data_IF_532538779116
#
_entry.id   IF_532538779116
#
_cell.length_a   1.000
_cell.length_b   1.000
_cell.length_c   1.000
_cell.angle_alpha   90.00
_cell.angle_beta   90.00
_cell.angle_gamma   90.00
#
_symmetry.space_group_name_H-M   'P 1'
#
loop_
_entity.id
_entity.type
_entity.pdbx_description
1 polymer ?
#
# COMPACT_ATOMS: atom_id res chain seq x y z
N UNK A 1 -37.06 20.16 21.92
CA UNK A 1 -35.36 19.31 22.58
C UNK A 1 -35.13 18.81 21.90
N UNK A 2 -34.37 18.61 20.50
CA UNK A 2 -33.73 17.22 20.49
C UNK A 2 -32.20 17.80 21.20
N UNK A 3 -31.40 16.44 21.38
CA UNK A 3 -30.20 16.45 22.24
C UNK A 3 -29.39 15.90 20.86
N UNK A 4 -28.70 16.73 20.14
CA UNK A 4 -27.65 16.49 19.42
C UNK A 4 -26.20 16.68 20.53
N UNK A 5 -25.85 15.20 20.30
CA UNK A 5 -24.78 14.92 21.01
C UNK A 5 -23.63 15.43 20.26
N UNK A 6 -22.74 15.96 21.09
CA UNK A 6 -21.43 17.05 20.58
C UNK A 6 -20.42 15.64 20.04
N UNK A 7 -20.27 16.21 18.68
CA UNK A 7 -19.03 15.65 17.51
C UNK A 7 -18.16 15.61 18.25
N UNK A 8 -17.17 14.93 18.95
CA UNK A 8 -15.98 14.38 19.43
C UNK A 8 -14.80 15.43 18.61
N UNK A 9 -14.26 16.46 19.24
CA UNK A 9 -13.34 17.42 18.94
C UNK A 9 -12.18 16.81 18.47
N UNK A 10 -11.65 17.07 17.36
CA UNK A 10 -10.52 16.67 16.99
C UNK A 10 -9.59 16.95 17.99
N UNK A 11 -8.40 15.40 18.13
CA UNK A 11 -7.37 14.92 19.00
C UNK A 11 -6.33 15.95 19.14
N UNK A 12 -6.46 16.95 20.08
CA UNK A 12 -5.80 18.01 20.93
C UNK A 12 -4.15 17.55 21.47
N UNK A 13 -3.62 16.20 20.90
CA UNK A 13 -2.07 15.81 20.92
C UNK A 13 -1.53 16.41 20.64
N UNK A 14 -0.16 16.37 21.10
CA UNK A 14 1.30 16.32 19.88
C UNK A 14 1.03 15.04 18.80
N UNK A 15 0.94 15.37 17.28
CA UNK A 15 0.86 14.41 16.51
C UNK A 15 1.99 13.87 16.48
N UNK A 16 2.40 12.53 17.06
CA UNK A 16 3.07 11.82 17.32
C UNK A 16 3.17 10.69 16.02
N UNK A 17 3.12 11.27 15.09
CA UNK A 17 3.55 10.43 13.54
C UNK A 17 4.46 10.26 13.36
N UNK A 18 5.15 9.44 12.18
CA UNK A 18 6.18 8.75 11.64
C UNK A 18 6.32 9.28 10.74
N UNK A 19 6.92 10.64 10.55
CA UNK A 19 6.99 11.30 9.20
C UNK A 19 7.95 10.64 8.24
N UNK A 20 8.62 9.73 8.07
CA UNK A 20 9.74 8.75 7.20
C UNK A 20 8.72 8.03 6.41
N UNK A 21 7.12 8.00 7.13
CA UNK A 21 6.33 7.04 6.35
C UNK A 21 5.43 8.40 5.53
N UNK A 22 5.95 9.58 5.58
CA UNK A 22 5.35 10.69 4.77
C UNK A 22 6.04 10.24 3.15
N UNK A 23 8.13 10.45 3.97
CA UNK A 23 8.91 10.53 2.88
C UNK A 23 8.28 8.93 1.90
N UNK A 24 8.45 7.90 1.97
CA UNK A 24 8.01 6.89 1.64
C UNK A 24 6.63 6.28 0.57
N UNK A 25 5.80 7.20 1.31
CA UNK A 25 4.52 7.73 0.75
C UNK A 25 4.89 8.14 -0.63
N UNK A 26 5.71 9.42 -0.52
CA UNK A 26 6.05 10.15 -1.29
C UNK A 26 6.97 9.93 -2.75
N UNK A 27 7.64 8.71 -1.95
CA UNK A 27 8.44 8.10 -2.87
C UNK A 27 8.16 6.90 -3.28
N UNK A 28 6.88 6.29 -3.33
CA UNK A 28 6.02 5.37 -3.90
C UNK A 28 4.78 6.40 -4.96
N UNK A 29 4.81 7.48 -4.48
CA UNK A 29 3.85 8.73 -5.72
C UNK A 29 4.36 8.75 -6.80
N UNK A 30 3.73 9.27 -8.17
CA UNK A 30 3.86 9.62 -9.03
C UNK A 30 4.97 10.46 -9.07
N UNK A 31 6.18 10.38 -10.21
CA UNK A 31 7.13 11.52 -9.80
C UNK A 31 6.53 13.08 -10.54
N UNK A 32 6.99 13.78 -9.54
CA UNK A 32 6.65 15.15 -9.87
C UNK A 32 7.92 16.72 -10.00
N UNK A 33 7.74 16.98 -10.15
CA UNK A 33 8.82 18.10 -9.57
C UNK A 33 9.04 18.68 -8.64
N UNK A 34 7.69 18.64 -8.07
CA UNK A 34 7.94 18.78 -6.34
C UNK A 34 8.56 18.13 -5.33
N UNK A 35 8.19 16.91 -5.92
CA UNK A 35 8.93 15.66 -4.86
C UNK A 35 10.43 15.50 -5.57
N UNK A 36 11.07 16.26 -6.70
CA UNK A 36 12.23 16.25 -6.92
C UNK A 36 13.10 17.49 -6.04
N UNK A 37 12.18 18.49 -5.41
CA UNK A 37 12.35 19.76 -5.21
C UNK A 37 12.71 18.82 -3.59
N UNK A 38 12.15 17.92 -3.03
CA UNK A 38 11.90 18.00 -1.57
C UNK A 38 12.94 16.77 -1.50
N UNK A 39 13.65 16.30 -2.30
CA UNK A 39 14.65 15.38 -2.02
C UNK A 39 15.62 15.39 -0.75
N UNK A 40 16.03 16.55 -0.86
CA UNK A 40 16.98 16.65 0.03
C UNK A 40 16.18 16.90 1.68
N UNK A 41 15.37 17.21 1.64
CA UNK A 41 14.23 17.47 3.33
C UNK A 41 14.24 16.10 3.00
N UNK A 42 14.02 15.20 2.22
CA UNK A 42 13.54 13.74 2.48
C UNK A 42 14.34 12.55 3.19
N UNK A 43 15.63 12.96 2.36
CA UNK A 43 16.83 12.06 2.84
C UNK A 43 17.46 12.86 4.35
N UNK A 44 16.64 14.15 5.14
CA UNK A 44 17.19 14.40 6.19
C UNK A 44 16.35 13.75 7.10
N UNK A 45 14.85 13.45 6.74
CA UNK A 45 14.06 13.17 7.58
C UNK A 45 14.07 11.33 7.41
N UNK A 46 14.29 10.55 6.56
CA UNK A 46 14.88 9.23 6.37
C UNK A 46 16.28 8.79 7.26
N UNK A 47 17.61 9.87 7.60
CA UNK A 47 18.22 9.33 8.11
C UNK A 47 18.28 10.13 9.68
N UNK A 48 17.14 11.06 10.08
CA UNK A 48 16.19 10.67 11.53
C UNK A 48 15.71 9.58 11.68
N UNK A 49 15.17 8.59 10.59
CA UNK A 49 14.32 6.96 11.20
C UNK A 49 15.64 6.37 11.66
N UNK A 50 16.11 6.26 12.91
CA UNK A 50 17.16 4.88 13.22
C UNK A 50 16.58 3.43 13.17
N UNK A 51 14.90 3.29 13.56
CA UNK A 51 14.25 2.44 13.31
C UNK A 51 14.79 1.58 12.11
N UNK A 52 15.01 1.89 11.04
CA UNK A 52 15.22 1.59 9.62
C UNK A 52 16.82 1.07 9.69
N UNK A 53 17.54 0.29 9.17
CA UNK A 53 18.84 -0.30 9.35
C UNK A 53 19.64 1.12 8.53
N UNK A 54 21.01 1.06 8.78
CA UNK A 54 22.04 1.75 8.48
C UNK A 54 21.85 1.81 6.55
N UNK A 55 21.94 0.46 6.30
CA UNK A 55 22.32 0.63 4.82
C UNK A 55 20.97 0.77 4.01
N UNK A 56 19.85 0.64 4.80
CA UNK A 56 18.71 0.59 3.85
C UNK A 56 18.58 2.15 3.86
N UNK A 57 18.63 2.91 4.65
CA UNK A 57 18.61 4.52 5.27
C UNK A 57 19.54 5.03 4.16
N UNK A 58 20.51 4.83 3.41
CA UNK A 58 21.76 5.01 2.82
C UNK A 58 21.05 4.69 1.21
N UNK A 59 20.18 3.84 1.39
CA UNK A 59 20.27 2.87 -0.40
C UNK A 59 19.00 4.59 -0.34
N UNK A 60 18.26 4.20 0.50
CA UNK A 60 17.05 5.41 -0.06
C UNK A 60 17.53 6.68 -0.29
N UNK A 61 18.60 7.36 0.37
CA UNK A 61 18.82 8.52 0.53
C UNK A 61 19.69 9.02 -0.98
N UNK A 62 20.44 7.89 -1.56
CA UNK A 62 21.35 7.55 -2.74
C UNK A 62 20.21 7.66 -3.84
N UNK A 63 18.82 6.79 -3.80
CA UNK A 63 17.69 6.98 -4.45
C UNK A 63 17.00 8.32 -4.79
N UNK A 64 17.14 9.11 -3.63
CA UNK A 64 16.69 10.39 -3.58
C UNK A 64 17.38 11.19 -4.03
N UNK A 65 18.72 11.08 -4.19
CA UNK A 65 19.76 12.11 -5.06
C UNK A 65 19.78 11.74 -6.70
N UNK A 66 19.23 10.18 -6.86
CA UNK A 66 18.78 10.04 -8.28
C UNK A 66 18.00 10.50 -8.62
N UNK A 67 16.47 10.44 -7.99
CA UNK A 67 14.94 11.00 -8.55
C UNK A 67 15.55 12.21 -8.76
N UNK A 68 15.86 13.13 -7.49
CA UNK A 68 16.09 14.94 -7.84
C UNK A 68 17.28 15.05 -8.97
N UNK A 69 17.80 14.19 -9.53
CA UNK A 69 19.00 14.41 -10.77
C UNK A 69 18.52 14.08 -11.67
N UNK A 70 17.40 13.17 -11.60
CA UNK A 70 16.64 12.68 -13.11
C UNK A 70 16.01 12.99 -14.28
N UNK A 71 16.16 12.61 -15.30
CA UNK A 71 14.96 13.62 -16.36
C UNK A 71 13.50 12.83 -16.09
N UNK A 72 13.05 13.86 -15.56
CA UNK A 72 11.36 13.87 -15.08
C UNK A 72 10.41 13.25 -16.27
N UNK A 73 10.64 13.43 -16.98
CA UNK A 73 9.94 12.66 -18.32
C UNK A 73 10.27 10.92 -18.05
N UNK A 74 11.52 11.05 -17.96
CA UNK A 74 11.79 9.26 -18.32
C UNK A 74 11.66 9.02 -16.63
N UNK A 75 11.31 9.70 -15.46
CA UNK A 75 10.86 8.90 -13.93
C UNK A 75 9.28 8.89 -14.23
N UNK A 76 8.57 9.32 -14.90
CA UNK A 76 7.57 9.61 -15.06
C UNK A 76 6.89 7.99 -15.89
N UNK A 77 7.91 8.20 -17.05
CA UNK A 77 7.91 6.89 -17.78
C UNK A 77 7.65 5.59 -17.35
N UNK A 78 8.58 5.53 -16.23
CA UNK A 78 9.07 4.24 -15.88
C UNK A 78 8.22 4.21 -14.54
N UNK A 79 7.87 5.20 -14.14
CA UNK A 79 6.47 4.65 -13.09
C UNK A 79 5.49 4.32 -13.98
N UNK A 80 4.84 4.93 -15.14
CA UNK A 80 3.55 4.23 -15.08
C UNK A 80 3.98 2.96 -16.09
N UNK A 81 5.09 2.38 -16.52
CA UNK A 81 5.36 1.32 -16.72
C UNK A 81 5.34 -0.05 -16.12
N UNK A 82 6.01 0.95 -14.80
CA UNK A 82 5.87 -0.29 -13.68
C UNK A 82 4.77 -0.35 -12.91
N UNK A 83 3.61 0.60 -12.87
CA UNK A 83 2.59 0.53 -11.68
C UNK A 83 1.32 0.14 -12.24
N UNK A 84 1.12 1.03 -13.86
CA UNK A 84 -0.06 0.88 -14.49
C UNK A 84 -0.66 -0.38 -15.10
N UNK A 85 0.83 -0.36 -15.60
CA UNK A 85 0.63 -1.55 -17.05
C UNK A 85 0.33 -3.21 -16.66
N UNK A 86 0.03 -3.51 -15.04
CA UNK A 86 -0.09 -4.51 -14.84
C UNK A 86 -0.58 -4.63 -13.19
N UNK A 87 -1.40 -5.97 -13.09
CA UNK A 87 -1.88 -6.12 -11.58
C UNK A 87 -0.45 -6.53 -10.54
N UNK A 88 0.08 -7.03 -11.07
CA UNK A 88 1.28 -7.64 -10.12
C UNK A 88 2.17 -6.68 -9.19
N UNK A 89 2.49 -5.71 -9.60
CA UNK A 89 2.87 -4.48 -8.97
C UNK A 89 2.27 -3.18 -8.69
N UNK A 90 1.00 -3.18 -8.64
CA UNK A 90 0.24 -2.49 -8.48
C UNK A 90 -0.28 -1.62 -7.15
N UNK A 91 0.23 -0.83 -6.45
CA UNK A 91 0.41 0.16 -5.27
C UNK A 91 -1.28 -0.14 -4.73
N UNK A 92 -2.08 -0.47 -5.64
CA UNK A 92 -3.72 -1.21 -5.15
C UNK A 92 -3.79 -2.13 -3.57
N UNK A 93 -3.92 -1.81 -2.44
CA UNK A 93 -3.39 -2.88 -1.36
C UNK A 93 -4.43 -4.48 -2.03
N UNK A 94 -5.63 -3.95 -1.97
CA UNK A 94 -7.01 -4.89 -2.30
C UNK A 94 -7.00 -5.45 -3.02
N UNK A 95 -6.07 -4.83 -4.18
CA UNK A 95 -5.40 -6.00 -5.73
C UNK A 95 -5.11 -7.16 -5.62
N UNK A 96 -4.14 -7.24 -4.53
CA UNK A 96 -3.55 -7.92 -4.17
C UNK A 96 -3.80 -9.37 -3.70
N UNK A 97 -4.88 -9.03 -2.64
CA UNK A 97 -6.02 -9.89 -1.94
C UNK A 97 -7.11 -10.50 -2.36
N UNK A 98 -7.89 -9.57 -2.75
CA UNK A 98 -9.19 -9.77 -3.24
C UNK A 98 -9.62 -9.54 -5.04
N UNK A 99 -8.47 -9.56 -5.83
CA UNK A 99 -8.80 -9.32 -7.09
C UNK A 99 -10.30 -8.44 -7.61
N UNK A 100 -11.04 -8.98 -8.16
CA UNK A 100 -12.19 -8.25 -8.37
C UNK A 100 -13.84 -8.72 -8.10
N UNK A 101 -13.46 -9.33 -6.78
CA UNK A 101 -14.21 -9.76 -6.35
C UNK A 101 -15.19 -8.77 -5.40
N UNK A 102 -16.24 -9.17 -4.96
CA UNK A 102 -17.14 -8.66 -4.12
C UNK A 102 -16.74 -7.95 -2.57
N UNK A 103 -15.76 -8.65 -2.35
CA UNK A 103 -15.31 -8.52 -1.00
C UNK A 103 -14.20 -7.25 -0.85
N UNK A 104 -13.82 -7.04 -2.13
CA UNK A 104 -12.82 -5.98 -2.68
C UNK A 104 -13.73 -4.51 -1.92
N UNK A 105 -14.79 -4.28 -2.23
CA UNK A 105 -15.73 -3.22 -2.35
C UNK A 105 -16.31 -3.46 -1.07
N UNK A 106 -16.23 -4.23 0.05
CA UNK A 106 -16.78 -4.06 1.31
C UNK A 106 -15.41 -3.80 1.96
N UNK A 107 -14.20 -3.93 1.70
CA UNK A 107 -12.68 -3.67 2.27
C UNK A 107 -12.85 -2.28 2.09
N UNK A 108 -12.98 -1.29 0.77
CA UNK A 108 -12.78 -0.28 0.69
C UNK A 108 -13.76 0.65 1.52
N UNK A 109 -15.09 0.31 1.72
CA UNK A 109 -16.16 0.86 2.67
C UNK A 109 -15.42 0.65 4.28
N UNK A 110 -15.17 -0.27 4.48
CA UNK A 110 -14.11 -0.39 5.59
C UNK A 110 -13.34 0.53 5.71
N UNK A 111 -12.03 1.02 4.72
CA UNK A 111 -11.05 1.33 4.98
C UNK A 111 -11.61 2.86 5.01
N UNK A 112 -12.62 3.29 4.08
CA UNK A 112 -13.11 4.58 3.94
C UNK A 112 -13.84 4.88 5.41
N UNK A 113 -14.49 4.44 6.17
CA UNK A 113 -14.85 4.28 7.47
C UNK A 113 -14.07 4.88 8.77
N UNK A 114 -13.39 3.86 8.52
CA UNK A 114 -11.51 4.59 9.22
C UNK A 114 -11.25 5.53 9.15
N UNK A 115 -10.73 6.27 7.62
CA UNK A 115 -10.48 7.58 7.66
C UNK A 115 -11.40 8.93 8.15
N UNK A 116 -12.85 8.49 8.05
CA UNK A 116 -13.75 9.71 8.04
C UNK A 116 -13.66 9.30 9.77
N UNK A 117 -13.63 8.48 10.28
CA UNK A 117 -13.51 8.27 11.83
C UNK A 117 -12.40 9.12 12.27
N UNK A 118 -11.29 8.97 11.72
CA UNK A 118 -9.76 9.92 11.92
C UNK A 118 -9.76 10.67 11.70
N UNK A 119 -11.37 11.61 10.81
CA UNK A 119 -11.12 12.72 10.70
C UNK A 119 -10.95 13.19 9.03
N UNK A 120 -10.55 12.53 8.34
CA UNK A 120 -10.00 12.42 7.01
C UNK A 120 -11.27 12.35 6.26
N UNK A 121 -11.05 13.18 5.18
CA UNK A 121 -12.12 13.47 3.74
C UNK A 121 -10.96 13.13 2.51
N UNK A 122 -11.00 11.70 1.76
CA UNK A 122 -10.82 11.54 0.39
C UNK A 122 -10.89 12.69 -0.48
N UNK A 123 -10.17 13.01 -1.52
CA UNK A 123 -10.71 13.48 -2.44
C UNK A 123 -11.60 12.46 -3.83
N UNK A 124 -13.00 13.00 -4.35
CA UNK A 124 -13.54 11.98 -4.83
C UNK A 124 -13.14 10.89 -5.98
N UNK A 125 -11.47 11.36 -6.24
CA UNK A 125 -10.69 10.83 -7.60
C UNK A 125 -9.33 9.64 -6.71
N UNK A 126 -9.66 9.77 -5.62
CA UNK A 126 -8.28 8.70 -4.53
C UNK A 126 -9.32 7.52 -4.34
N UNK A 127 -8.34 6.56 -4.63
CA UNK A 127 -8.86 5.20 -3.98
C UNK A 127 -8.55 5.00 -2.53
N UNK A 128 -9.14 4.66 -1.77
CA UNK A 128 -8.89 4.11 -0.51
C UNK A 128 -7.53 3.25 -0.16
N UNK A 129 -7.74 2.44 -1.01
CA UNK A 129 -6.66 1.11 -0.86
C UNK A 129 -5.03 1.65 -1.38
N UNK A 130 -4.92 2.62 -2.00
CA UNK A 130 -3.95 3.07 -2.89
C UNK A 130 -2.69 3.39 -1.71
N UNK A 131 -1.33 2.54 -1.82
CA UNK A 131 -0.40 2.72 -0.39
C UNK A 131 0.31 4.09 -0.31
N UNK A 132 0.56 4.66 -1.45
CA UNK A 132 0.89 6.13 -1.09
C UNK A 132 0.06 7.10 0.29
N UNK A 133 -1.20 7.38 -0.18
CA UNK A 133 -2.52 7.80 0.28
C UNK A 133 -2.98 6.70 1.88
N UNK A 134 -2.63 5.43 1.66
CA UNK A 134 -2.92 4.89 3.34
C UNK A 134 -1.53 4.75 4.39
N UNK A 135 -0.48 5.43 3.64
CA UNK A 135 0.88 5.48 4.38
C UNK A 135 0.73 7.34 4.91
N UNK A 136 -0.03 7.46 4.13
CA UNK A 136 0.10 9.00 4.66
C UNK A 136 -1.03 9.41 5.59
N UNK A 137 -2.01 8.59 5.77
CA UNK A 137 -2.87 8.40 6.82
C UNK A 137 -2.09 8.07 8.36
N UNK A 138 -1.41 6.61 8.11
CA UNK A 138 -0.97 6.05 8.90
C UNK A 138 0.34 6.92 9.54
N UNK A 139 0.86 7.93 8.78
CA UNK A 139 1.81 8.89 9.60
C UNK A 139 1.41 9.54 10.25
N UNK A 140 0.04 9.79 10.48
CA UNK A 140 -0.77 10.52 11.34
C UNK A 140 -1.13 10.12 12.98
N UNK A 141 -1.24 8.14 13.23
CA UNK A 141 -1.25 7.67 13.49
C UNK A 141 -0.37 7.07 14.63
N UNK A 142 -0.67 6.61 15.74
CA UNK A 142 0.15 6.13 16.85
C UNK A 142 1.21 5.23 17.10
N UNK A 143 1.92 5.19 17.38
CA UNK A 143 3.39 3.44 16.67
C UNK A 143 2.43 2.52 17.00
N UNK A 144 1.63 2.29 17.82
CA UNK A 144 0.80 1.26 17.96
C UNK A 144 -0.06 0.55 16.75
N UNK A 145 -0.53 1.71 16.13
CA UNK A 145 -1.42 1.53 15.07
C UNK A 145 -0.53 1.61 13.82
N UNK A 146 0.38 1.87 13.83
CA UNK A 146 0.89 2.02 12.59
C UNK A 146 1.50 0.64 12.46
N UNK A 147 2.07 0.06 13.04
CA UNK A 147 2.66 -1.33 13.88
C UNK A 147 1.85 -2.39 13.27
N UNK A 148 0.42 -2.29 14.13
CA UNK A 148 -0.80 -3.12 13.58
C UNK A 148 -1.23 -2.95 12.34
N UNK A 149 -1.73 -2.13 11.65
CA UNK A 149 -1.83 -1.65 10.50
C UNK A 149 -0.59 -2.59 9.28
N UNK A 150 0.77 -1.59 9.46
CA UNK A 150 1.85 -3.05 8.72
C UNK A 150 1.57 -3.91 8.67
N UNK A 151 1.56 -4.58 10.33
CA UNK A 151 1.51 -6.13 10.61
C UNK A 151 0.21 -6.45 9.30
N UNK A 152 -1.09 -6.17 9.57
CA UNK A 152 -1.99 -6.73 8.88
C UNK A 152 -2.12 -6.90 6.84
N UNK A 153 -0.63 -5.83 7.01
CA UNK A 153 -0.84 -5.95 4.97
C UNK A 153 0.88 -6.67 5.14
N UNK A 154 1.51 -7.09 6.08
CA UNK A 154 2.57 -7.43 5.98
C UNK A 154 3.05 -8.22 4.61
N UNK A 155 2.40 -9.79 4.94
CA UNK A 155 1.96 -10.43 3.74
C UNK A 155 2.08 -10.06 2.05
N UNK A 156 1.07 -8.69 1.62
CA UNK A 156 1.22 -7.55 0.76
C UNK A 156 2.40 -7.72 0.50
N UNK A 157 2.95 -6.97 0.93
CA UNK A 157 4.02 -5.79 1.35
C UNK A 157 5.28 -6.80 0.91
N UNK A 158 5.09 -7.79 1.27
CA UNK A 158 6.38 -9.00 1.26
C UNK A 158 6.47 -9.03 -0.04
N UNK A 159 5.36 -9.82 -0.83
CA UNK A 159 5.07 -10.17 -2.47
C UNK A 159 5.22 -9.05 -3.14
N UNK A 160 5.05 -7.82 -3.15
CA UNK A 160 5.15 -6.55 -3.84
C UNK A 160 6.59 -6.31 -3.46
N UNK A 161 7.55 -6.41 -2.58
CA UNK A 161 8.81 -6.52 -2.57
C UNK A 161 9.18 -7.29 -3.55
N UNK A 162 9.33 -8.79 -3.25
CA UNK A 162 9.56 -9.68 -4.04
C UNK A 162 9.81 -9.05 -5.58
N UNK A 163 8.55 -8.67 -6.35
CA UNK A 163 8.40 -8.66 -7.61
C UNK A 163 9.14 -7.62 -7.57
N UNK A 164 9.16 -6.40 -6.80
CA UNK A 164 9.76 -5.13 -7.48
C UNK A 164 11.23 -5.32 -7.50
N UNK A 165 11.98 -6.44 -6.76
CA UNK A 165 13.16 -6.97 -6.43
C UNK A 165 13.64 -7.38 -7.74
N UNK A 166 12.90 -8.40 -8.11
CA UNK A 166 13.33 -9.22 -9.23
C UNK A 166 12.35 -8.12 -10.78
N UNK A 167 11.92 -7.46 -10.89
CA UNK A 167 12.71 -5.90 -12.04
C UNK A 167 13.33 -4.83 -11.48
N UNK A 168 14.15 -5.90 -10.99
CA UNK A 168 15.29 -4.78 -10.47
C UNK A 168 15.24 -3.30 -10.23
N UNK A 169 13.78 -2.82 -9.54
CA UNK A 169 13.86 -1.58 -9.30
C UNK A 169 14.10 -0.78 -7.88
N UNK A 170 14.17 0.52 -7.94
CA UNK A 170 14.39 0.78 -6.69
C UNK A 170 13.15 1.33 -5.75
N UNK A 171 11.99 1.63 -6.57
CA UNK A 171 11.30 1.02 -5.52
C UNK A 171 10.72 0.24 -4.82
N UNK A 172 11.48 -0.54 -4.68
CA UNK A 172 11.05 -2.08 -3.78
C UNK A 172 11.59 -1.80 -2.55
N UNK A 173 12.68 -0.65 -2.49
CA UNK A 173 12.87 0.11 -0.93
C UNK A 173 11.80 0.90 -0.19
N UNK A 174 10.96 0.90 -1.04
CA UNK A 174 9.98 1.26 -0.06
C UNK A 174 8.85 0.28 0.78
N UNK A 175 8.55 -0.57 0.36
CA UNK A 175 7.87 -1.41 0.76
C UNK A 175 8.69 -2.64 1.91
N UNK A 176 10.13 -3.04 1.47
CA UNK A 176 10.91 -3.21 2.21
C UNK A 176 11.60 -2.30 3.29
N UNK A 177 11.47 -0.82 3.81
CA UNK A 177 11.80 0.00 4.84
C UNK A 177 10.62 -0.19 5.68
N UNK A 178 9.14 -0.39 5.12
CA UNK A 178 7.76 -0.76 5.66
C UNK A 178 8.18 -1.94 6.79
N UNK A 179 8.38 -2.90 5.72
CA UNK A 179 8.96 -4.59 6.48
C UNK A 179 9.73 -4.25 7.70
N UNK A 180 11.00 -3.54 7.25
CA UNK A 180 11.72 -2.97 8.21
C UNK A 180 11.51 -2.77 9.50
N UNK A 181 10.65 -1.53 9.70
CA UNK A 181 9.73 -0.41 10.69
C UNK A 181 9.25 -1.77 11.63
N UNK A 182 8.86 -2.95 10.88
CA UNK A 182 8.25 -3.62 11.93
C UNK A 182 8.93 -5.02 11.90
N UNK A 183 10.07 -5.07 11.63
CA UNK A 183 10.94 -6.42 11.91
C UNK A 183 10.72 -7.29 11.02
N UNK A 184 9.99 -7.40 9.96
CA UNK A 184 9.67 -8.39 8.84
C UNK A 184 9.63 -8.53 7.35
N UNK A 185 11.27 -8.18 7.61
CA UNK A 185 11.83 -8.11 6.41
C UNK A 185 12.26 -9.78 5.94
N UNK A 186 12.06 -10.84 6.37
CA UNK A 186 12.30 -12.23 6.17
C UNK A 186 10.98 -12.36 5.49
N UNK A 187 9.95 -11.72 5.93
CA UNK A 187 8.95 -12.39 5.03
C UNK A 187 8.95 -12.48 3.75
N UNK A 188 10.14 -11.58 3.06
CA UNK A 188 10.11 -11.16 1.99
C UNK A 188 10.69 -12.61 0.86
N UNK A 189 11.62 -13.12 1.51
CA UNK A 189 12.41 -14.81 0.60
C UNK A 189 11.29 -15.39 0.87
N UNK A 190 9.94 -15.53 1.89
CA UNK A 190 9.12 -16.47 1.50
C UNK A 190 8.34 -16.69 0.46
N UNK A 191 7.99 -14.89 -0.01
CA UNK A 191 7.51 -14.80 -1.20
C UNK A 191 8.09 -14.65 -2.70
N UNK A 192 9.66 -14.91 -2.45
CA UNK A 192 10.44 -14.92 -3.66
C UNK A 192 9.98 -16.19 -4.56
N UNK A 193 10.01 -17.23 -4.10
CA UNK A 193 9.23 -18.52 -5.00
C UNK A 193 8.02 -18.17 -5.88
N UNK A 194 6.52 -17.63 -5.09
CA UNK A 194 6.36 -16.87 -5.63
C UNK A 194 6.17 -15.73 -6.87
N UNK A 195 6.55 -14.67 -6.50
CA UNK A 195 6.84 -13.79 -7.81
C UNK A 195 7.42 -14.45 -8.81
N UNK A 196 8.96 -15.44 -8.57
CA UNK A 196 9.86 -16.06 -9.56
C UNK A 196 8.57 -17.07 -10.49
N UNK A 197 7.69 -17.78 -10.37
CA UNK A 197 6.76 -18.42 -10.71
C UNK A 197 5.57 -17.97 -11.22
N UNK A 198 5.44 -16.44 -10.68
CA UNK A 198 4.37 -15.59 -11.94
C UNK A 198 4.78 -15.51 -13.65
N UNK A 199 3.74 -15.72 -14.31
CA UNK A 199 3.88 -15.03 -15.91
C UNK A 199 4.09 -13.52 -15.52
N UNK A 200 4.63 -12.85 -16.68
CA UNK A 200 4.57 -11.18 -16.95
C UNK A 200 3.80 -10.77 -17.35
N UNK A 201 2.93 -9.82 -16.44
CA UNK A 201 1.17 -9.67 -16.77
C UNK A 201 1.38 -8.09 -17.59
N UNK A 202 2.49 -7.48 -17.47
CA UNK A 202 2.65 -6.08 -18.56
C UNK A 202 3.33 -6.27 -19.91
N UNK A 203 3.39 -7.49 -20.04
CA UNK A 203 3.64 -7.65 -21.43
C UNK A 203 2.49 -7.50 -22.53
N UNK A 204 2.50 -6.80 -23.66
CA UNK A 204 1.60 -6.58 -25.26
C UNK A 204 0.80 -7.70 -25.00
N UNK A 205 1.35 -8.76 -24.75
CA UNK A 205 0.75 -10.12 -25.12
C UNK A 205 -0.44 -10.14 -24.00
N UNK A 206 -0.03 -10.36 -22.65
CA UNK A 206 -0.73 -10.38 -21.81
C UNK A 206 -1.76 -9.09 -21.07
N UNK A 207 -1.20 -8.18 -21.85
CA UNK A 207 -2.43 -7.04 -21.74
C UNK A 207 -3.68 -7.40 -22.92
N UNK A 208 -3.20 -7.55 -24.59
CA UNK A 208 -4.03 -8.27 -25.59
C UNK A 208 -5.03 -9.17 -25.05
N UNK A 209 -4.43 -10.24 -24.31
CA UNK A 209 -5.45 -11.21 -23.84
C UNK A 209 -6.42 -11.02 -23.02
N UNK A 210 -6.02 -9.55 -21.97
CA UNK A 210 -7.46 -9.34 -20.97
C UNK A 210 -8.28 -8.55 -22.26
N UNK A 211 -7.87 -7.80 -22.64
CA UNK A 211 -8.74 -7.24 -23.47
C UNK A 211 -9.85 -7.90 -24.14
N UNK A 212 -9.06 -8.94 -24.87
CA UNK A 212 -9.93 -9.86 -25.35
C UNK A 212 -10.60 -10.47 -25.11
N UNK A 213 -11.01 -11.03 -23.70
CA UNK A 213 -11.83 -11.83 -22.69
C UNK A 213 -12.99 -11.11 -22.72
N UNK A 214 -12.94 -9.27 -22.44
CA UNK A 214 -13.63 -8.67 -22.33
C UNK A 214 -14.61 -8.39 -23.13
N UNK A 215 -14.99 -9.08 -24.05
CA UNK A 215 -15.99 -8.62 -25.39
C UNK A 215 -17.38 -9.15 -25.00
N UNK A 216 -17.84 -7.52 -24.44
CA UNK A 216 -18.87 -7.65 -23.68
C UNK A 216 -19.88 -8.45 -25.14
N UNK A 217 -21.27 -9.39 -24.41
CA UNK A 217 -21.76 -10.38 -24.82
C UNK A 217 -23.27 -9.75 -25.12
N UNK A 218 -23.72 -8.74 -25.39
CA UNK A 218 -25.19 -8.11 -25.54
C UNK A 218 -26.29 -9.12 -25.64
N UNK A 219 -26.01 -10.99 -25.42
CA UNK A 219 -27.02 -11.41 -25.16
C UNK A 219 -27.04 -12.14 -24.14
N UNK A 220 -27.80 -12.26 -23.04
CA UNK A 220 -28.30 -12.88 -21.92
C UNK A 220 -28.79 -14.31 -22.30
N UNK A 221 -28.24 -14.84 -21.93
CA UNK A 221 -29.31 -16.54 -22.59
C UNK A 221 -30.23 -17.60 -21.63
N UNK A 222 -29.71 -16.85 -19.68
CA UNK A 222 -30.27 -17.52 -19.21
C UNK A 222 -30.03 -16.81 -17.45
N UNK A 223 -31.17 -16.89 -16.94
CA UNK A 223 -31.85 -17.04 -15.54
C UNK A 223 -30.83 -16.82 -14.73
N UNK A 224 -29.28 -17.64 -14.63
CA UNK A 224 -28.79 -18.16 -13.62
C UNK A 224 -27.13 -17.51 -12.90
N UNK A 225 -27.83 -16.14 -13.96
CA UNK A 225 -26.53 -15.14 -13.04
C UNK A 225 -26.60 -14.58 -11.58
N UNK A 226 -28.19 -14.97 -11.22
CA UNK A 226 -28.24 -14.69 -9.77
C UNK A 226 -28.35 -14.96 -9.12
N UNK A 227 -27.57 -16.39 -8.91
CA UNK A 227 -27.99 -17.08 -7.45
C UNK A 227 -26.81 -17.92 -7.33
N UNK A 228 -26.31 -16.99 -6.48
CA UNK A 228 -24.64 -17.19 -5.62
C UNK A 228 -24.73 -16.47 -4.34
N UNK A 229 -25.99 -16.23 -3.79
CA UNK A 229 -26.11 -15.86 -2.17
C UNK A 229 -26.57 -17.01 -1.62
N UNK A 230 -25.35 -17.76 -0.99
CA UNK A 230 -25.45 -18.98 -0.07
C UNK A 230 -25.37 -18.44 1.88
N UNK A 231 -25.78 -18.63 2.69
CA UNK A 231 -24.91 -18.12 3.80
C UNK A 231 -24.14 -18.61 4.52
N UNK A 232 -23.60 -19.80 3.64
CA UNK A 232 -22.05 -20.63 4.22
C UNK A 232 -21.08 -19.58 4.03
N UNK A 233 -20.96 -18.80 2.91
CA UNK A 233 -19.88 -17.75 2.98
C UNK A 233 -19.81 -16.71 3.84
N UNK A 234 -21.09 -16.26 4.73
CA UNK A 234 -21.06 -15.23 5.77
C UNK A 234 -20.12 -16.04 6.86
N UNK A 235 -20.50 -17.53 7.22
CA UNK A 235 -19.46 -18.09 7.96
C UNK A 235 -18.37 -18.56 8.17
N UNK A 236 -17.96 -18.19 6.94
CA UNK A 236 -16.42 -18.73 6.60
C UNK A 236 -15.32 -17.40 7.06
N UNK A 237 -16.12 -16.33 6.48
CA UNK A 237 -15.62 -14.75 6.57
C UNK A 237 -15.16 -14.97 8.02
N UNK A 238 -16.27 -14.79 8.88
CA UNK A 238 -16.64 -14.57 10.46
C UNK A 238 -14.95 -15.58 11.17
N UNK A 239 -14.88 -16.63 10.41
CA UNK A 239 -13.75 -17.65 10.70
C UNK A 239 -12.60 -16.75 11.25
N UNK A 240 -12.19 -16.40 9.84
CA UNK A 240 -11.12 -15.66 9.62
C UNK A 240 -10.33 -15.04 10.51
N UNK A 241 -11.33 -14.34 11.41
CA UNK A 241 -10.76 -13.19 12.02
C UNK A 241 -10.53 -13.74 13.93
N UNK A 242 -11.02 -14.83 13.99
CA UNK A 242 -10.43 -15.87 15.43
C UNK A 242 -8.95 -16.08 15.74
N UNK A 243 -8.14 -15.72 14.85
CA UNK A 243 -6.49 -15.75 14.97
C UNK A 243 -6.48 -14.18 15.93
N UNK A 244 -5.73 -14.85 17.20
CA UNK A 244 -5.89 -13.65 18.34
C UNK A 244 -4.59 -12.68 17.94
N UNK A 245 -5.05 -11.42 18.26
CA UNK A 245 -3.85 -10.57 17.04
C UNK A 245 -3.25 -10.89 18.08
N UNK A 246 -1.71 -11.15 17.52
CA UNK A 246 -0.17 -11.12 17.74
C UNK A 246 -0.35 -9.28 17.31
N UNK A 247 0.41 -8.55 18.84
CA UNK A 247 0.36 -7.45 19.18
C UNK A 247 1.74 -7.21 18.06
N UNK A 248 1.64 -6.23 16.92
CA UNK A 248 2.46 -5.87 15.87
C UNK A 248 2.97 -4.84 16.44
N UNK A 249 4.46 -4.71 16.77
CA UNK A 249 4.80 -3.20 17.07
C UNK A 249 5.64 -2.73 16.17
N UNK A 250 5.58 -1.33 16.11
CA UNK A 250 7.10 -0.73 15.21
C UNK A 250 8.02 -1.11 16.28
N UNK A 251 9.37 -1.35 15.65
CA UNK A 251 10.41 -1.23 16.06
C UNK A 251 11.34 -0.53 17.07
N UNK A 252 11.45 -0.56 18.23
CA UNK A 252 12.46 0.60 19.34
C UNK A 252 12.88 1.20 18.38
N UNK A 253 12.92 2.89 18.47
CA UNK A 253 13.84 3.55 18.37
C UNK A 253 15.10 3.40 19.06
N UNK A 254 16.58 3.88 18.30
CA UNK A 254 17.45 3.13 19.07
C UNK A 254 17.98 4.77 20.04
N UNK A 255 17.35 6.19 19.66
CA UNK A 255 18.09 7.13 20.67
C UNK A 255 16.55 6.86 21.60
N UNK A 256 17.50 7.25 23.24
CA UNK A 256 16.70 7.58 24.03
C UNK A 256 15.66 8.32 24.35
#
# INVERSE_FOLDING_TARGET
MGNYEAIPKPHDGPIVGLLSLRVLARLLDYPTAELQAACAEAVEILDGEDRLPLKLRAELAQWCAELAAGDLLDLEEAYVELFDRGRATSLLLFEHVHGESRDRGQAMVNLLAEYEAAGFQLDARELPDYLPLFLEYLSTRSHEEIGQWLGDIQHILALLTARLEERGTRYALVPRALLALIGATEAIDEQRPVAAGEAPDNTPQALDAVWEEEAVRFHAETDKDCSLQSAEGRRLAERKYEALPQVVQIMPSERP
#
